data_IF_404352221694
#
_entry.id   IF_404352221694
#
_cell.length_a   1.000
_cell.length_b   1.000
_cell.length_c   1.000
_cell.angle_alpha   90.00
_cell.angle_beta   90.00
_cell.angle_gamma   90.00
#
_symmetry.space_group_name_H-M   'P 1'
#
loop_
_entity.id
_entity.type
_entity.pdbx_description
1 polymer ?
#
# COMPACT_ATOMS: atom_id res chain seq x y z
N UNK A 1 -6.18 -8.80 26.04
CA UNK A 1 -5.59 -7.36 26.72
C UNK A 1 -5.56 -5.98 25.32
N UNK A 2 -5.82 -5.15 25.92
CA UNK A 2 -6.78 -3.92 24.81
C UNK A 2 -5.19 -3.15 24.12
N UNK A 3 -4.79 -3.12 23.33
CA UNK A 3 -3.45 -2.32 22.54
C UNK A 3 -3.93 -1.03 21.75
N UNK A 4 -3.25 -0.03 22.35
CA UNK A 4 -3.83 1.46 21.25
C UNK A 4 -2.51 1.36 20.32
N UNK A 5 -3.17 1.13 18.79
CA UNK A 5 -2.12 1.38 18.00
C UNK A 5 -2.67 2.74 17.03
N UNK A 6 -1.37 2.88 16.36
CA UNK A 6 -0.67 4.68 16.23
C UNK A 6 0.03 4.20 14.80
N UNK A 7 -1.16 4.64 13.66
CA UNK A 7 -0.64 4.55 12.64
C UNK A 7 -0.57 6.25 11.82
N UNK A 8 0.62 6.66 11.20
CA UNK A 8 1.28 7.74 10.73
C UNK A 8 1.99 7.57 9.51
N UNK A 9 2.45 7.15 8.59
CA UNK A 9 3.54 6.45 7.72
C UNK A 9 3.43 7.42 7.07
N UNK A 10 1.89 7.83 6.29
CA UNK A 10 1.72 8.32 5.13
C UNK A 10 0.70 9.36 5.39
N UNK A 11 -0.23 9.73 4.58
CA UNK A 11 -1.26 10.97 4.69
C UNK A 11 -1.94 10.39 5.25
N UNK A 12 -2.42 9.60 6.12
CA UNK A 12 -3.58 8.94 7.17
C UNK A 12 -2.65 9.18 8.46
N UNK A 13 -3.73 9.84 9.29
CA UNK A 13 -3.70 10.12 10.93
C UNK A 13 -4.12 9.03 11.21
N UNK A 14 -4.51 7.67 12.12
CA UNK A 14 -4.81 7.12 12.54
C UNK A 14 -5.07 6.21 13.98
N UNK A 15 -5.72 5.86 14.98
CA UNK A 15 -5.50 5.30 15.68
C UNK A 15 -6.39 4.64 15.96
N UNK A 16 -6.53 3.04 16.98
CA UNK A 16 -7.29 1.97 17.13
C UNK A 16 -7.06 1.07 18.23
N UNK A 17 -8.36 1.00 18.71
CA UNK A 17 -7.92 0.37 20.15
C UNK A 17 -8.74 -1.19 19.69
N UNK A 18 -7.20 -2.57 19.82
CA UNK A 18 -7.93 -3.66 19.44
C UNK A 18 -7.72 -4.84 20.50
N UNK A 19 -8.83 -5.62 20.98
CA UNK A 19 -8.47 -6.11 21.98
C UNK A 19 -8.26 -7.61 21.23
N UNK A 20 -7.14 -8.17 22.24
CA UNK A 20 -6.80 -9.95 21.84
C UNK A 20 -6.15 -10.05 20.35
N UNK A 21 -5.40 -8.74 19.88
CA UNK A 21 -5.26 -8.67 18.55
C UNK A 21 -5.73 -9.26 17.27
N UNK A 22 -7.35 -9.11 17.72
CA UNK A 22 -8.05 -9.65 16.95
C UNK A 22 -9.23 -8.35 16.68
N UNK A 23 -10.14 -8.67 17.90
CA UNK A 23 -11.75 -7.51 18.04
C UNK A 23 -11.01 -5.99 18.03
N UNK A 24 -11.53 -5.34 17.20
CA UNK A 24 -11.69 -4.29 17.02
C UNK A 24 -12.57 -3.81 17.89
N UNK A 25 -12.46 -2.74 18.65
CA UNK A 25 -13.16 -1.95 19.37
C UNK A 25 -13.32 -0.44 18.83
N UNK A 26 -12.19 0.30 18.46
CA UNK A 26 -12.42 1.24 17.29
C UNK A 26 -11.11 1.41 16.38
N UNK A 27 -11.53 2.14 15.52
CA UNK A 27 -10.57 3.06 14.41
C UNK A 27 -11.01 4.00 13.85
N UNK A 28 -10.15 5.02 14.51
CA UNK A 28 -10.25 5.85 13.97
C UNK A 28 -9.26 6.14 12.57
N UNK A 29 -9.75 7.01 11.55
CA UNK A 29 -8.89 7.39 10.62
C UNK A 29 -8.94 8.60 9.96
N UNK A 30 -8.35 9.81 10.10
CA UNK A 30 -8.13 11.11 9.48
C UNK A 30 -7.36 11.29 8.50
N UNK A 31 -8.46 11.07 7.13
CA UNK A 31 -7.25 10.98 5.72
C UNK A 31 -6.86 12.96 5.87
N UNK A 32 -5.64 13.02 5.05
CA UNK A 32 -5.20 13.97 4.34
C UNK A 32 -5.36 14.21 3.07
N UNK A 33 -6.14 13.26 2.18
CA UNK A 33 -6.50 13.49 1.02
C UNK A 33 -6.55 14.66 0.55
N UNK A 34 -7.76 15.72 1.00
CA UNK A 34 -8.30 16.68 0.57
C UNK A 34 -6.96 18.04 1.02
N UNK A 35 -6.28 17.64 1.43
CA UNK A 35 -4.94 18.86 1.71
C UNK A 35 -4.15 18.67 0.73
N UNK A 36 -3.88 17.34 -0.17
CA UNK A 36 -2.81 16.52 -0.43
C UNK A 36 -3.59 16.70 -2.44
N UNK A 37 -5.10 16.86 -2.54
CA UNK A 37 -5.24 16.96 -4.13
C UNK A 37 -4.68 17.73 -4.91
N UNK A 38 -4.74 19.28 -4.30
CA UNK A 38 -4.38 20.11 -4.91
C UNK A 38 -2.89 20.39 -5.76
N UNK A 39 -2.10 19.20 -4.87
CA UNK A 39 -0.74 18.85 -5.48
C UNK A 39 -0.55 17.62 -6.53
N UNK A 40 -2.00 17.12 -6.49
CA UNK A 40 -2.14 15.47 -7.03
C UNK A 40 -0.63 14.44 -6.82
N UNK A 41 -0.81 14.69 -5.09
CA UNK A 41 0.14 13.50 -4.39
C UNK A 41 0.55 14.06 -3.35
N UNK A 42 1.13 13.13 -2.42
CA UNK A 42 1.33 13.48 -0.99
C UNK A 42 2.91 14.59 -0.91
N UNK A 43 2.40 15.61 -0.17
CA UNK A 43 3.43 16.47 0.32
C UNK A 43 3.87 16.10 1.57
N UNK A 44 5.55 15.72 1.64
CA UNK A 44 5.74 14.99 2.98
C UNK A 44 5.69 16.23 4.46
N UNK A 45 6.10 17.50 4.18
CA UNK A 45 5.91 18.40 5.23
C UNK A 45 4.30 18.56 5.52
N UNK A 46 3.67 19.08 4.52
CA UNK A 46 2.18 19.12 5.06
C UNK A 46 1.86 17.76 5.57
N UNK A 47 2.02 16.34 5.54
CA UNK A 47 1.83 15.09 6.36
C UNK A 47 2.11 15.20 7.63
N UNK A 48 3.46 15.81 7.48
CA UNK A 48 4.25 15.93 9.16
C UNK A 48 3.30 16.70 10.09
N UNK A 49 2.59 18.44 9.36
CA UNK A 49 2.13 18.92 9.83
C UNK A 49 0.68 18.39 10.51
N UNK A 50 0.32 18.31 9.59
CA UNK A 50 -1.19 17.31 9.82
C UNK A 50 -1.61 16.20 11.03
N UNK A 51 0.17 15.47 10.47
CA UNK A 51 -0.04 14.59 11.91
C UNK A 51 0.16 14.97 13.68
N UNK A 52 0.85 16.12 13.37
CA UNK A 52 1.15 16.90 14.49
C UNK A 52 -0.61 17.39 15.27
N UNK A 53 -1.12 18.33 14.60
CA UNK A 53 -2.20 18.71 14.77
C UNK A 53 -3.42 18.16 15.33
N UNK A 54 -3.27 16.36 14.48
CA UNK A 54 -4.34 15.45 14.86
C UNK A 54 -4.41 14.27 15.79
N UNK A 55 -3.09 14.26 15.47
CA UNK A 55 -2.71 13.01 16.04
C UNK A 55 -3.33 12.76 17.84
N UNK A 56 -3.35 13.60 18.37
CA UNK A 56 -3.62 13.85 20.01
C UNK A 56 -5.91 13.68 19.98
N UNK A 57 -6.04 14.36 19.06
CA UNK A 57 -7.78 14.15 18.92
C UNK A 57 -7.81 12.74 18.58
N UNK A 58 -7.39 12.20 17.05
CA UNK A 58 -7.66 11.04 16.47
C UNK A 58 -7.60 10.00 17.75
N UNK A 59 -6.25 10.12 18.58
CA UNK A 59 -6.08 9.25 19.50
C UNK A 59 -7.07 9.15 20.59
N UNK A 60 -7.58 10.23 21.23
CA UNK A 60 -8.53 10.16 22.29
C UNK A 60 -9.98 9.85 21.94
N UNK A 61 -10.24 9.91 19.95
CA UNK A 61 -11.57 9.73 19.65
C UNK A 61 -11.50 8.34 19.36
N UNK A 62 -10.58 7.38 19.11
CA UNK A 62 -9.94 6.00 19.12
C UNK A 62 -10.34 5.32 21.17
N UNK A 63 -10.35 5.75 21.76
CA UNK A 63 -10.55 5.83 23.43
C UNK A 63 -11.78 5.76 23.26
N UNK A 64 -12.52 7.38 23.03
CA UNK A 64 -13.90 7.64 23.39
C UNK A 64 -14.95 6.79 22.36
N UNK A 65 -14.68 6.32 21.14
CA UNK A 65 -15.02 4.90 20.23
C UNK A 65 -15.19 4.00 20.91
N UNK A 66 -13.91 3.57 21.53
CA UNK A 66 -13.72 1.93 22.29
C UNK A 66 -14.89 1.80 23.38
N UNK A 67 -15.22 3.26 23.69
CA UNK A 67 -15.55 3.49 25.12
C UNK A 67 -15.46 3.04 26.20
N UNK A 68 -13.92 2.97 26.29
CA UNK A 68 -13.10 2.97 27.54
C UNK A 68 -12.24 3.98 27.94
N UNK A 69 -11.14 4.44 29.65
CA UNK A 69 -10.60 5.24 29.77
C UNK A 69 -9.21 4.95 29.33
N UNK A 70 -8.22 5.54 29.29
CA UNK A 70 -6.88 4.77 29.42
C UNK A 70 -6.17 4.34 29.88
N UNK A 71 -6.59 4.01 31.23
CA UNK A 71 -6.69 3.29 32.74
C UNK A 71 -6.81 1.84 31.87
N UNK A 72 -7.61 1.51 31.00
CA UNK A 72 -7.60 0.16 30.77
C UNK A 72 -6.44 -0.38 29.15
N UNK A 73 -6.19 0.48 28.86
CA UNK A 73 -4.95 0.20 27.37
C UNK A 73 -3.80 -0.73 28.24
N UNK A 74 -3.25 -1.93 27.89
CA UNK A 74 -2.60 -2.45 28.07
C UNK A 74 -1.34 -2.50 27.62
N UNK A 75 -0.51 -1.59 26.39
CA UNK A 75 0.14 -1.92 25.28
C UNK A 75 -0.01 -0.96 24.05
N UNK A 76 0.65 -0.23 23.97
CA UNK A 76 1.30 0.72 22.68
C UNK A 76 1.54 -0.05 21.83
N UNK A 77 1.23 0.10 20.43
CA UNK A 77 2.21 -0.05 19.66
C UNK A 77 2.02 0.80 18.09
N UNK A 78 3.18 1.27 17.92
CA UNK A 78 3.31 2.23 16.66
C UNK A 78 4.23 2.25 15.39
N UNK A 79 3.23 2.33 14.40
CA UNK A 79 4.40 2.29 13.06
C UNK A 79 5.78 3.11 13.17
N UNK A 80 6.82 2.34 13.30
CA UNK A 80 8.12 2.89 13.17
C UNK A 80 8.63 2.60 11.33
N UNK A 81 8.39 1.64 10.58
CA UNK A 81 9.05 2.21 9.33
C UNK A 81 8.20 0.88 8.57
N UNK A 82 8.18 0.94 7.11
CA UNK A 82 8.59 1.85 6.07
C UNK A 82 7.44 3.11 6.52
N UNK A 83 7.96 4.50 5.78
CA UNK A 83 6.92 5.67 5.90
C UNK A 83 7.74 6.81 5.29
N UNK A 84 7.49 8.09 5.48
CA UNK A 84 7.38 9.07 5.52
C UNK A 84 8.23 9.70 6.18
N UNK A 85 9.49 9.75 6.86
CA UNK A 85 10.14 9.85 8.31
C UNK A 85 9.85 11.31 9.13
N UNK A 86 9.10 12.52 8.35
CA UNK A 86 8.43 13.78 9.57
C UNK A 86 7.21 12.72 10.10
N UNK A 87 6.31 11.95 9.00
CA UNK A 87 4.87 11.83 9.58
C UNK A 87 5.37 10.14 10.67
N UNK A 88 6.08 9.80 10.32
CA UNK A 88 6.69 8.25 11.23
C UNK A 88 6.92 9.34 12.82
N UNK A 89 7.70 9.75 12.87
CA UNK A 89 8.22 10.62 14.36
C UNK A 89 6.95 11.14 14.70
N UNK A 90 6.26 11.69 13.86
CA UNK A 90 4.85 12.15 14.55
C UNK A 90 4.15 11.32 15.82
N UNK A 91 3.82 10.36 14.95
CA UNK A 91 2.99 9.17 15.79
C UNK A 91 3.97 8.53 16.62
N UNK A 92 5.02 7.81 16.72
CA UNK A 92 5.97 7.06 17.05
C UNK A 92 6.29 8.13 18.21
N UNK A 93 6.90 9.07 18.32
CA UNK A 93 6.97 10.33 19.31
C UNK A 93 5.62 10.29 20.22
N UNK A 94 4.83 10.45 19.61
CA UNK A 94 3.63 10.34 20.67
C UNK A 94 3.31 9.07 21.49
N UNK A 95 3.04 7.89 20.76
CA UNK A 95 3.02 6.59 21.15
C UNK A 95 4.16 6.33 22.17
N UNK A 96 5.14 6.73 22.16
CA UNK A 96 6.26 6.46 22.78
C UNK A 96 5.76 7.37 24.20
N UNK A 97 6.03 8.79 24.26
CA UNK A 97 5.09 9.41 25.60
C UNK A 97 3.86 9.04 26.20
N UNK A 98 2.91 8.52 25.24
CA UNK A 98 2.22 7.78 25.67
C UNK A 98 2.28 6.90 26.75
N UNK A 99 3.20 5.72 26.49
CA UNK A 99 3.60 4.70 26.86
C UNK A 99 4.29 5.04 27.77
N UNK A 100 5.26 5.95 28.17
CA UNK A 100 6.19 6.27 28.88
C UNK A 100 5.37 7.12 30.16
N UNK A 101 4.05 7.71 29.76
CA UNK A 101 3.64 8.17 30.91
C UNK A 101 2.86 7.35 31.62
N UNK A 102 2.05 6.51 30.95
CA UNK A 102 1.23 5.46 31.92
C UNK A 102 1.64 4.09 32.25
N UNK A 103 3.56 4.22 31.88
CA UNK A 103 4.33 2.73 32.20
C UNK A 103 3.65 1.42 31.95
N UNK A 104 3.14 1.85 30.59
CA UNK A 104 3.07 0.59 29.54
C UNK A 104 3.67 0.58 28.64
N UNK A 105 3.92 -1.10 28.31
CA UNK A 105 4.78 -2.02 27.18
C UNK A 105 4.14 -1.42 25.82
N UNK A 106 5.60 -1.20 24.73
CA UNK A 106 5.14 -0.35 23.97
C UNK A 106 6.19 -1.09 22.74
N UNK A 107 5.56 -0.96 21.82
CA UNK A 107 6.17 -2.15 20.30
C UNK A 107 6.18 -0.84 19.25
N UNK A 108 7.36 -1.13 18.62
CA UNK A 108 7.46 -0.45 17.36
C UNK A 108 6.69 -1.42 15.92
N UNK A 109 6.45 -1.05 15.40
CA UNK A 109 5.90 -2.50 14.35
C UNK A 109 6.34 -1.64 12.98
N UNK A 110 6.44 -2.76 11.87
CA UNK A 110 6.69 -2.47 10.57
C UNK A 110 5.42 -2.25 10.26
N UNK A 111 5.19 -1.31 9.06
CA UNK A 111 3.63 -0.83 8.26
C UNK A 111 3.11 -2.09 7.45
N UNK A 112 4.45 -2.53 6.68
CA UNK A 112 4.05 -3.80 5.77
C UNK A 112 3.73 -4.55 6.21
N UNK A 113 3.78 -5.22 7.41
CA UNK A 113 3.60 -6.71 8.08
C UNK A 113 2.53 -6.49 8.47
N UNK A 114 1.98 -5.14 8.99
CA UNK A 114 0.83 -4.70 9.60
C UNK A 114 -0.31 -4.95 8.47
N UNK A 115 -0.19 -4.37 7.57
CA UNK A 115 -1.01 -4.80 6.14
C UNK A 115 -1.18 -5.84 6.18
N UNK A 116 -0.24 -7.32 6.00
CA UNK A 116 -0.92 -8.40 6.05
C UNK A 116 -1.52 -9.03 7.07
N UNK A 117 -1.13 -8.51 8.21
CA UNK A 117 -1.71 -8.58 9.65
C UNK A 117 -3.51 -8.12 9.76
N UNK A 118 -3.58 -7.39 9.21
CA UNK A 118 -5.60 -6.74 8.55
C UNK A 118 -6.15 -7.54 8.42
N UNK A 119 -6.09 -9.00 7.74
CA UNK A 119 -7.06 -9.95 7.33
C UNK A 119 -6.96 -10.67 8.46
N UNK A 120 -7.09 -10.51 9.40
CA UNK A 120 -6.89 -10.96 10.91
C UNK A 120 -7.75 -10.49 11.82
N UNK A 121 -8.34 -9.51 11.50
CA UNK A 121 -9.04 -8.81 12.41
C UNK A 121 -10.45 -8.73 12.03
N UNK A 122 -11.26 -8.59 13.12
CA UNK A 122 -12.76 -8.86 13.35
C UNK A 122 -13.28 -7.66 13.11
N UNK A 123 -14.39 -6.92 12.43
CA UNK A 123 -14.73 -6.17 12.25
C UNK A 123 -15.92 -6.20 12.89
N UNK A 124 -16.50 -5.33 13.89
CA UNK A 124 -18.02 -4.40 14.70
C UNK A 124 -18.90 -5.05 13.82
N UNK A 125 -19.91 -5.59 14.24
CA UNK A 125 -21.44 -6.07 13.57
C UNK A 125 -21.91 -4.46 13.12
N UNK A 126 -21.95 -4.40 12.22
CA UNK A 126 -22.26 -3.25 11.65
C UNK A 126 -24.32 -3.20 12.26
N UNK A 127 -25.09 -4.37 12.92
CA UNK A 127 -26.22 -3.69 13.49
C UNK A 127 -26.04 -3.54 15.10
N UNK A 128 -24.97 -3.30 15.48
CA UNK A 128 -24.85 -3.32 17.20
C UNK A 128 -24.70 -4.92 17.89
N UNK A 129 -25.34 -5.63 17.19
CA UNK A 129 -25.91 -6.80 17.69
C UNK A 129 -24.75 -8.04 17.82
N UNK A 130 -23.89 -7.55 18.29
CA UNK A 130 -22.75 -8.11 18.80
C UNK A 130 -21.89 -9.46 17.92
N UNK A 131 -22.77 -9.65 16.80
CA UNK A 131 -22.20 -10.50 15.65
C UNK A 131 -20.38 -10.20 15.41
N UNK A 132 -19.54 -10.43 15.52
CA UNK A 132 -18.01 -10.08 14.32
C UNK A 132 -18.09 -10.68 13.10
N UNK A 133 -17.53 -9.91 12.66
CA UNK A 133 -17.43 -10.52 11.02
C UNK A 133 -16.12 -11.28 11.27
N UNK A 134 -16.15 -12.86 10.93
CA UNK A 134 -14.51 -13.32 11.41
C UNK A 134 -13.42 -13.12 10.82
N UNK A 135 -11.98 -12.71 10.99
CA UNK A 135 -11.23 -12.65 10.48
C UNK A 135 -10.79 -13.98 10.36
N UNK A 136 -10.51 -13.93 8.66
CA UNK A 136 -9.42 -15.09 8.21
C UNK A 136 -8.16 -15.20 8.78
N UNK A 137 -8.12 -16.47 9.57
CA UNK A 137 -6.74 -17.19 9.89
C UNK A 137 -5.75 -17.80 8.73
N UNK A 138 -5.14 -17.56 7.77
CA UNK A 138 -4.42 -18.51 6.91
C UNK A 138 -3.20 -19.00 7.66
N UNK A 139 -3.46 -20.24 7.30
CA UNK A 139 -1.89 -21.17 7.94
C UNK A 139 -0.59 -20.76 7.27
N UNK A 140 -0.29 -20.88 8.41
CA UNK A 140 1.34 -20.88 7.45
C UNK A 140 2.09 -22.22 6.74
N UNK A 141 2.89 -21.95 6.16
CA UNK A 141 3.71 -20.77 5.24
C UNK A 141 2.02 -20.73 4.36
N UNK A 142 2.28 -19.19 3.75
CA UNK A 142 1.56 -18.34 2.92
C UNK A 142 2.47 -17.43 1.78
N UNK A 143 1.91 -16.95 0.92
CA UNK A 143 2.21 -15.85 0.19
C UNK A 143 1.81 -14.56 0.19
N UNK A 144 2.64 -13.79 0.48
CA UNK A 144 2.26 -12.31 0.98
C UNK A 144 2.21 -11.45 -0.03
N UNK A 145 1.06 -10.98 -0.21
CA UNK A 145 0.97 -9.54 -1.83
C UNK A 145 1.08 -8.32 -1.13
N UNK A 146 1.64 -7.23 -0.94
CA UNK A 146 1.58 -6.17 -0.22
C UNK A 146 1.78 -5.28 -1.52
N UNK A 147 0.33 -4.42 -2.10
CA UNK A 147 0.02 -4.04 -2.52
C UNK A 147 -0.14 -2.63 -2.49
N UNK A 148 0.63 -1.35 -2.39
CA UNK A 148 0.07 0.04 -1.81
C UNK A 148 0.75 0.69 -3.03
N UNK A 149 0.48 2.07 -2.26
CA UNK A 149 1.09 3.32 -3.07
C UNK A 149 2.21 3.47 -3.76
N UNK A 150 2.94 3.04 -2.80
CA UNK A 150 4.32 2.85 -2.56
C UNK A 150 5.11 1.71 -2.62
N UNK A 151 4.64 0.53 -2.35
CA UNK A 151 5.35 -0.69 -2.32
C UNK A 151 4.37 -1.75 -2.97
N UNK A 152 5.21 -2.64 -3.98
CA UNK A 152 4.57 -3.73 -4.74
C UNK A 152 5.58 -5.30 -4.48
N UNK A 153 5.42 -5.74 -3.42
CA UNK A 153 5.84 -6.96 -2.82
C UNK A 153 4.85 -7.85 -2.68
N UNK A 154 6.15 -9.31 -3.10
CA UNK A 154 5.44 -10.52 -3.31
C UNK A 154 6.52 -10.92 -1.95
N UNK A 155 6.07 -11.95 -0.95
CA UNK A 155 6.82 -12.83 -0.15
C UNK A 155 6.51 -14.14 0.35
N UNK A 156 6.96 -14.85 0.77
CA UNK A 156 6.72 -16.02 1.32
C UNK A 156 6.67 -15.38 3.02
N UNK A 157 6.03 -15.74 3.70
CA UNK A 157 5.53 -16.02 5.10
C UNK A 157 5.29 -17.34 5.72
N UNK A 158 6.69 -17.29 6.52
CA UNK A 158 6.56 -18.43 7.31
C UNK A 158 5.77 -18.55 8.89
N UNK A 159 5.77 -17.29 9.03
CA UNK A 159 5.50 -16.38 10.59
C UNK A 159 5.73 -15.00 10.12
N UNK A 160 4.95 -14.50 11.14
CA UNK A 160 4.79 -12.58 11.05
C UNK A 160 6.73 -12.11 11.53
N UNK A 161 7.66 -13.63 12.13
CA UNK A 161 8.91 -12.58 12.24
C UNK A 161 9.82 -13.54 11.66
N UNK A 162 9.42 -14.56 10.03
CA UNK A 162 9.80 -14.64 9.29
C UNK A 162 9.54 -14.58 8.27
N UNK A 163 9.79 -13.53 7.17
CA UNK A 163 9.25 -13.27 6.25
C UNK A 163 10.36 -13.37 5.25
N UNK A 164 10.02 -13.76 3.73
CA UNK A 164 11.07 -13.71 2.81
C UNK A 164 10.63 -13.10 1.90
N UNK A 165 11.24 -12.16 1.25
CA UNK A 165 10.85 -11.30 -0.17
C UNK A 165 11.01 -12.07 -1.60
N UNK A 166 10.30 -12.77 -2.21
CA UNK A 166 10.76 -13.27 -3.07
C UNK A 166 10.76 -12.41 -4.50
N UNK A 167 10.08 -11.07 -4.90
CA UNK A 167 9.98 -10.30 -5.77
C UNK A 167 9.53 -8.68 -5.19
N UNK A 168 9.48 -8.24 -5.50
CA UNK A 168 9.09 -6.47 -5.59
C UNK A 168 9.48 -6.02 -7.08
N UNK A 169 8.56 -4.88 -6.96
CA UNK A 169 8.83 -3.35 -7.77
C UNK A 169 10.03 -3.28 -8.25
N UNK A 170 10.69 -3.14 -9.43
CA UNK A 170 12.04 -2.67 -9.66
C UNK A 170 12.25 -1.04 -10.02
N UNK A 171 11.07 -0.78 -9.99
CA UNK A 171 11.09 1.07 -10.37
C UNK A 171 9.45 1.33 -9.68
N UNK A 172 8.92 2.34 -10.38
CA UNK A 172 7.33 2.35 -9.82
C UNK A 172 6.18 0.97 -9.11
N UNK A 173 6.17 1.83 -7.98
CA UNK A 173 4.89 0.70 -7.33
C UNK A 173 3.72 0.43 -8.54
N UNK A 174 3.07 -0.44 -7.91
CA UNK A 174 1.78 -0.74 -8.82
C UNK A 174 0.36 0.68 -8.35
N UNK A 175 0.46 1.10 -7.59
CA UNK A 175 -0.55 2.12 -6.84
C UNK A 175 0.05 3.45 -7.11
N UNK A 176 1.16 3.58 -7.41
CA UNK A 176 1.96 4.89 -7.64
C UNK A 176 2.15 5.23 -9.07
N UNK A 177 1.64 4.02 -10.03
CA UNK A 177 1.54 4.03 -11.03
C UNK A 177 -0.14 4.60 -11.50
N UNK A 178 -0.48 3.55 -10.71
CA UNK A 178 -2.30 4.18 -10.71
C UNK A 178 -2.48 5.52 -10.40
N UNK A 179 -1.96 6.14 -9.37
CA UNK A 179 -1.54 7.33 -9.19
C UNK A 179 -1.11 8.42 -10.40
N UNK A 180 0.01 8.20 -10.73
CA UNK A 180 0.66 9.12 -11.94
C UNK A 180 -0.14 8.59 -13.30
N UNK A 181 -0.70 7.87 -13.60
CA UNK A 181 -1.53 7.97 -14.99
C UNK A 181 -2.72 8.94 -14.78
N UNK A 182 -3.59 8.36 -13.09
CA UNK A 182 -4.42 9.22 -12.77
C UNK A 182 -4.44 11.02 -12.73
N UNK A 183 -3.11 11.40 -12.73
CA UNK A 183 -2.70 12.97 -12.37
C UNK A 183 -2.38 13.68 -14.20
N UNK A 184 -2.16 12.73 -14.78
CA UNK A 184 -1.79 12.96 -15.97
C UNK A 184 -3.14 13.21 -16.68
N UNK A 185 -4.23 12.18 -16.34
CA UNK A 185 -5.68 12.40 -16.87
C UNK A 185 -6.49 13.22 -16.25
N UNK A 186 -5.94 13.94 -15.16
CA UNK A 186 -6.67 14.76 -14.07
C UNK A 186 -7.94 14.02 -13.54
N UNK A 187 -7.91 12.67 -13.28
CA UNK A 187 -8.84 12.49 -12.59
C UNK A 187 -9.20 11.97 -10.85
N UNK A 188 -7.81 12.59 -10.44
CA UNK A 188 -7.95 13.30 -9.29
C UNK A 188 -7.20 12.29 -8.02
N UNK A 189 -6.79 12.36 -7.05
CA UNK A 189 -6.64 11.67 -6.21
C UNK A 189 -7.18 11.08 -5.16
N UNK A 190 -7.04 9.75 -4.61
CA UNK A 190 -6.16 9.19 -5.29
C UNK A 190 -6.31 8.16 -6.05
N UNK A 191 -5.44 8.01 -6.98
CA UNK A 191 -5.94 7.77 -8.29
C UNK A 191 -6.12 6.02 -8.30
N UNK A 192 -6.13 4.98 -7.67
CA UNK A 192 -6.18 3.94 -8.19
C UNK A 192 -7.54 3.61 -7.75
N UNK A 193 -8.52 4.14 -6.78
CA UNK A 193 -9.35 4.13 -6.61
C UNK A 193 -11.11 5.11 -7.79
N UNK A 194 -9.61 5.87 -8.88
CA UNK A 194 -10.73 6.79 -9.88
C UNK A 194 -10.50 6.10 -10.65
N UNK A 195 -9.36 5.32 -11.21
CA UNK A 195 -9.40 4.20 -12.35
C UNK A 195 -10.61 3.31 -12.17
N UNK A 196 -10.23 2.91 -11.21
CA UNK A 196 -10.97 1.56 -11.03
C UNK A 196 -12.63 1.37 -10.98
N UNK A 197 -13.19 2.96 -10.83
CA UNK A 197 -14.19 3.24 -11.01
C UNK A 197 -14.50 3.66 -12.10
N UNK A 198 -13.69 4.16 -12.82
CA UNK A 198 -13.79 4.39 -14.16
C UNK A 198 -13.87 3.14 -15.24
N UNK A 199 -13.12 2.39 -15.11
CA UNK A 199 -12.42 1.19 -15.85
C UNK A 199 -13.91 0.12 -15.65
N UNK A 200 -14.78 0.29 -14.41
CA UNK A 200 -15.83 -0.59 -14.82
C UNK A 200 -16.88 -0.12 -15.88
N UNK A 201 -16.48 1.18 -16.93
CA UNK A 201 -17.36 1.70 -17.84
C UNK A 201 -16.92 1.19 -18.98
N UNK A 202 -15.71 0.38 -19.12
CA UNK A 202 -14.71 0.16 -20.12
C UNK A 202 -14.72 -0.61 -20.83
N UNK A 203 -14.21 -0.79 -22.08
CA UNK A 203 -13.80 -2.22 -22.66
C UNK A 203 -11.64 -2.51 -21.95
N UNK A 204 -11.71 -3.22 -21.09
CA UNK A 204 -10.22 -3.88 -20.73
C UNK A 204 -9.92 -4.37 -22.42
N UNK A 205 -10.47 -4.62 -22.92
CA UNK A 205 -9.47 -5.16 -24.99
C UNK A 205 -9.66 -3.94 -26.03
N UNK A 206 -10.08 -2.49 -25.52
CA UNK A 206 -9.79 -1.38 -26.57
C UNK A 206 -8.89 -1.20 -26.69
N UNK A 207 -7.56 -1.10 -25.75
CA UNK A 207 -6.01 -0.89 -26.34
C UNK A 207 -5.01 -2.20 -25.85
N UNK A 208 -4.04 -1.68 -26.32
CA UNK A 208 -2.98 -2.95 -25.94
C UNK A 208 -1.93 -2.45 -25.55
N UNK A 209 -1.64 -2.28 -24.07
CA UNK A 209 -0.43 -1.67 -23.49
C UNK A 209 0.48 -2.99 -23.42
N UNK A 210 1.91 -2.68 -23.35
CA UNK A 210 2.90 -3.62 -23.30
C UNK A 210 2.95 -4.10 -21.81
N UNK A 211 2.72 -5.27 -21.76
CA UNK A 211 3.79 -6.33 -20.95
C UNK A 211 5.33 -5.99 -20.72
N UNK A 212 6.08 -5.95 -19.22
CA UNK A 212 7.55 -5.94 -19.14
C UNK A 212 7.76 -7.05 -19.63
N UNK A 213 8.36 -7.35 -20.42
CA UNK A 213 9.21 -9.13 -20.33
C UNK A 213 10.50 -9.31 -19.67
N UNK A 214 9.85 -9.79 -18.11
CA UNK A 214 10.60 -9.82 -16.85
C UNK A 214 11.32 -10.93 -17.21
N UNK A 215 12.19 -11.32 -17.07
CA UNK A 215 13.32 -12.70 -16.70
C UNK A 215 13.25 -13.84 -17.88
N UNK A 216 13.94 -13.19 -18.50
CA UNK A 216 15.30 -14.34 -18.76
C UNK A 216 16.51 -13.99 -19.53
N UNK A 217 16.74 -12.37 -19.50
CA UNK A 217 17.42 -11.89 -20.17
C UNK A 217 18.53 -11.61 -18.94
N UNK A 218 19.88 -12.29 -18.87
CA UNK A 218 21.17 -11.72 -18.57
C UNK A 218 21.61 -10.84 -19.48
N UNK A 219 21.02 -9.25 -19.00
CA UNK A 219 21.58 -8.30 -19.36
C UNK A 219 22.07 -7.81 -18.16
N UNK A 220 23.74 -8.73 -18.24
CA UNK A 220 24.68 -7.98 -17.54
C UNK A 220 24.91 -6.59 -18.12
N UNK A 221 25.01 -5.78 -16.88
CA UNK A 221 25.08 -4.46 -16.94
C UNK A 221 26.59 -4.03 -17.79
N UNK A 222 26.33 -3.82 -19.02
CA UNK A 222 27.51 -3.46 -19.56
C UNK A 222 27.77 -1.62 -19.01
N UNK A 223 28.10 -1.69 -17.75
CA UNK A 223 28.75 -0.49 -17.33
C UNK A 223 29.99 -0.54 -16.75
N UNK A 224 30.81 -0.15 -17.02
CA UNK A 224 32.52 -0.12 -16.52
C UNK A 224 32.27 -0.35 -15.01
N UNK A 225 33.04 -0.44 -14.34
CA UNK A 225 33.63 0.01 -12.44
C UNK A 225 32.85 -0.26 -11.54
N UNK A 226 32.59 -1.24 -11.23
CA UNK A 226 32.69 -1.86 -9.51
C UNK A 226 33.17 -3.09 -9.62
N UNK A 227 34.26 -3.34 -8.65
CA UNK A 227 34.57 -4.62 -8.17
C UNK A 227 33.86 -4.78 -7.17
N UNK A 228 32.70 -6.07 -7.19
CA UNK A 228 32.21 -6.58 -6.40
C UNK A 228 32.62 -8.24 -6.29
N UNK A 229 33.78 -8.34 -5.45
CA UNK A 229 34.13 -9.78 -5.25
C UNK A 229 33.49 -11.06 -5.43
N UNK A 230 33.22 -11.64 -6.26
CA UNK A 230 33.05 -13.23 -6.57
C UNK A 230 33.12 -13.39 -5.45
N UNK A 231 32.25 -14.09 -4.81
CA UNK A 231 32.12 -15.14 -3.26
C UNK A 231 31.00 -16.56 -4.10
N UNK A 232 32.10 -17.01 -4.50
CA UNK A 232 31.51 -18.31 -5.35
C UNK A 232 30.74 -19.53 -4.11
N UNK A 233 29.55 -19.33 -4.64
CA UNK A 233 28.62 -20.48 -4.08
C UNK A 233 27.50 -20.46 -4.12
N UNK A 234 26.56 -21.02 -5.14
CA UNK A 234 25.55 -21.41 -5.40
C UNK A 234 25.12 -20.60 -6.75
N UNK A 235 25.09 -21.63 -8.03
CA UNK A 235 24.54 -21.02 -9.72
C UNK A 235 23.56 -21.41 -10.05
N UNK A 236 22.34 -21.38 -8.63
CA UNK A 236 21.22 -21.79 -9.05
C UNK A 236 19.93 -20.51 -9.01
N UNK A 237 20.41 -19.92 -7.62
CA UNK A 237 19.18 -19.09 -6.86
C UNK A 237 19.27 -17.46 -7.71
N UNK A 238 20.20 -16.93 -8.20
CA UNK A 238 19.86 -15.46 -8.73
C UNK A 238 19.29 -15.42 -9.74
N UNK A 239 18.80 -16.59 -10.96
CA UNK A 239 18.02 -16.46 -12.15
C UNK A 239 16.42 -16.45 -11.67
N UNK A 240 16.02 -16.99 -10.31
CA UNK A 240 14.51 -17.39 -10.21
C UNK A 240 14.00 -16.54 -9.45
N UNK A 241 15.20 -15.21 -8.91
CA UNK A 241 14.37 -14.13 -8.30
C UNK A 241 13.84 -13.13 -8.93
N UNK A 242 14.33 -12.42 -10.80
CA UNK A 242 14.10 -11.91 -11.50
C UNK A 242 12.58 -12.42 -12.19
N UNK A 243 11.82 -13.47 -11.36
CA UNK A 243 10.62 -13.93 -12.16
C UNK A 243 9.51 -13.53 -11.32
N UNK A 244 9.97 -13.09 -10.08
CA UNK A 244 8.69 -12.44 -9.52
C UNK A 244 8.96 -10.97 -9.43
N UNK A 245 9.70 -10.55 -9.80
CA UNK A 245 9.74 -8.39 -9.60
C UNK A 245 8.69 -8.27 -10.73
N UNK A 246 8.19 -7.32 -10.40
CA UNK A 246 7.32 -6.53 -11.35
C UNK A 246 7.93 -4.83 -11.69
N UNK A 247 7.21 -4.52 -13.00
CA UNK A 247 7.83 -2.96 -13.30
C UNK A 247 6.37 -2.72 -14.30
N UNK A 248 6.47 -1.38 -14.11
CA UNK A 248 5.57 -0.57 -14.55
C UNK A 248 5.60 0.93 -14.89
N UNK A 249 6.97 1.19 -14.83
CA UNK A 249 7.43 2.60 -15.73
C UNK A 249 7.31 2.69 -17.22
N UNK A 250 7.82 1.60 -17.56
CA UNK A 250 7.35 0.90 -19.04
C UNK A 250 5.54 1.38 -19.44
N UNK A 251 4.87 0.55 -18.62
CA UNK A 251 3.57 0.69 -18.67
C UNK A 251 3.20 2.66 -18.50
N UNK A 252 3.31 2.86 -17.50
CA UNK A 252 2.80 4.02 -17.73
C UNK A 252 2.96 4.96 -18.80
N UNK A 253 4.44 5.00 -18.88
CA UNK A 253 5.36 5.41 -20.38
C UNK A 253 3.81 5.54 -21.64
N UNK A 254 3.64 4.27 -21.73
CA UNK A 254 2.54 3.80 -22.99
C UNK A 254 1.39 4.72 -23.07
N UNK A 255 0.87 4.49 -21.92
CA UNK A 255 -0.52 5.03 -21.46
C UNK A 255 -0.26 6.42 -21.54
N UNK A 256 0.44 6.95 -21.19
CA UNK A 256 0.59 8.46 -21.41
C UNK A 256 1.19 8.94 -22.97
N UNK A 257 1.59 8.04 -23.89
CA UNK A 257 1.98 8.33 -24.97
C UNK A 257 0.78 8.41 -25.61
N UNK A 258 -0.14 7.07 -25.28
CA UNK A 258 -1.30 6.56 -26.22
C UNK A 258 -2.54 8.12 -25.69
N UNK A 259 -2.03 8.67 -24.89
CA UNK A 259 -3.22 9.69 -24.30
C UNK A 259 -2.85 10.98 -25.38
N UNK A 260 -1.21 11.78 -25.40
CA UNK A 260 -0.89 12.28 -26.00
C UNK A 260 -1.46 12.40 -27.62
N UNK A 261 -1.81 11.39 -28.37
CA UNK A 261 -2.35 11.26 -29.08
C UNK A 261 -3.77 11.60 -29.76
N UNK A 262 -4.42 11.53 -28.55
CA UNK A 262 -5.51 12.19 -28.69
C UNK A 262 -5.89 13.56 -28.29
N UNK A 263 -4.73 14.36 -27.66
CA UNK A 263 -4.95 15.71 -27.37
C UNK A 263 -5.10 16.25 -28.58
N UNK A 264 -6.02 17.13 -29.04
CA UNK A 264 -6.04 17.95 -30.02
C UNK A 264 -5.07 19.31 -29.46
N UNK A 265 -4.73 19.51 -30.62
CA UNK A 265 -3.41 20.72 -30.34
C UNK A 265 -4.25 21.69 -30.52
N UNK A 266 -4.94 22.88 -29.17
CA UNK A 266 -5.15 24.14 -29.12
C UNK A 266 -4.87 24.52 -30.18
N UNK A 267 -5.36 25.34 -31.37
CA UNK A 267 -5.15 25.93 -31.39
C UNK A 267 -4.65 27.19 -31.43
N UNK A 268 -3.58 28.16 -31.70
CA UNK A 268 -2.87 29.24 -30.97
C UNK A 268 -3.50 30.43 -30.47
N UNK A 269 -4.13 30.97 -29.40
CA UNK A 269 -4.71 31.92 -28.69
C UNK A 269 -4.23 33.12 -29.31
N UNK A 270 -4.84 33.95 -30.49
CA UNK A 270 -3.92 35.29 -30.57
C UNK A 270 -3.30 36.46 -29.66
N UNK A 271 -3.28 35.80 -28.65
CA UNK A 271 -2.87 36.75 -27.03
C UNK A 271 -1.67 35.86 -26.67
N UNK A 272 -0.22 36.17 -27.20
CA UNK A 272 1.23 35.74 -27.09
C UNK A 272 1.55 35.77 -25.71
N UNK A 273 1.17 35.24 -24.59
CA UNK A 273 1.46 34.97 -23.31
C UNK A 273 1.42 33.49 -23.28
N UNK A 274 2.98 33.22 -23.36
CA UNK A 274 3.26 31.43 -22.68
C UNK A 274 3.56 31.70 -21.24
N UNK A 275 2.52 30.77 -20.66
CA UNK A 275 2.65 30.50 -19.33
C UNK A 275 3.07 29.66 -19.06
N UNK A 276 4.47 29.12 -17.91
CA UNK A 276 5.29 28.22 -18.20
C UNK A 276 4.05 26.99 -17.64
N UNK A 277 4.50 26.03 -18.04
CA UNK A 277 4.10 24.53 -17.67
C UNK A 277 4.42 24.27 -16.15
N UNK A 278 4.53 24.84 -15.34
CA UNK A 278 4.66 23.88 -13.60
C UNK A 278 3.59 24.24 -12.97
N UNK A 279 2.07 23.61 -13.46
CA UNK A 279 1.21 23.17 -12.66
C UNK A 279 0.25 21.77 -13.11
N UNK A 280 -0.58 21.45 -12.47
CA UNK A 280 -1.49 20.44 -12.70
C UNK A 280 -2.44 20.95 -14.56
N UNK A 281 -2.20 20.06 -15.27
CA UNK A 281 -2.73 20.01 -16.43
C UNK A 281 -3.90 20.44 -16.39
N UNK A 282 -4.56 21.25 -15.82
CA UNK A 282 -5.62 22.62 -16.28
C UNK A 282 -5.81 22.35 -17.32
N UNK A 283 -6.26 21.23 -18.03
CA UNK A 283 -6.74 21.93 -19.64
C UNK A 283 -7.53 22.85 -20.06
N UNK A 284 -6.52 24.12 -19.69
CA UNK A 284 -7.19 25.30 -20.39
C UNK A 284 -7.95 25.47 -21.00
N UNK A 285 -9.00 25.42 -21.12
CA UNK A 285 -9.97 25.57 -22.29
C UNK A 285 -10.40 24.80 -23.37
N UNK A 286 -9.64 23.87 -23.28
CA UNK A 286 -9.87 22.44 -24.45
C UNK A 286 -10.13 21.57 -23.54
N UNK A 287 -11.48 21.43 -24.19
CA UNK A 287 -12.62 19.91 -23.90
C UNK A 287 -11.47 18.45 -24.36
N UNK A 288 -10.99 18.17 -23.55
CA UNK A 288 -10.42 16.79 -24.29
C UNK A 288 -11.46 15.71 -24.84
N UNK A 289 -11.27 16.21 -26.30
CA UNK A 289 -12.27 15.83 -27.11
C UNK A 289 -12.11 13.65 -28.00
N UNK A 290 -11.35 13.10 -26.53
CA UNK A 290 -11.38 12.06 -26.71
C UNK A 290 -13.20 11.34 -26.46
N UNK A 291 -13.36 10.69 -27.83
CA UNK A 291 -15.07 9.90 -27.72
C UNK A 291 -15.44 9.86 -26.05
N UNK A 292 -16.47 10.35 -25.22
CA UNK A 292 -17.20 10.02 -24.43
C UNK A 292 -17.04 8.36 -23.64
N UNK A 293 -16.06 7.09 -24.51
CA UNK A 293 -16.15 6.37 -23.72
C UNK A 293 -14.83 6.29 -23.77
N UNK A 294 -13.93 7.17 -24.86
CA UNK A 294 -12.22 6.64 -24.95
C UNK A 294 -11.71 6.57 -23.40
N UNK A 295 -11.67 7.18 -22.36
CA UNK A 295 -11.66 7.49 -21.37
C UNK A 295 -11.50 5.78 -20.46
N UNK A 296 -12.90 5.70 -20.61
CA UNK A 296 -12.90 4.62 -19.71
C UNK A 296 -12.90 3.26 -20.24
N UNK A 297 -12.18 3.06 -21.19
CA UNK A 297 -11.73 1.75 -21.97
C UNK A 297 -10.07 2.23 -22.02
N UNK A 298 -9.42 3.27 -21.76
CA UNK A 298 -8.42 3.24 -21.37
C UNK A 298 -7.78 2.68 -20.16
N UNK A 299 -8.92 3.37 -19.07
CA UNK A 299 -8.36 2.91 -17.53
C UNK A 299 -8.62 1.28 -17.35
N UNK A 300 -9.99 0.72 -18.12
CA UNK A 300 -9.66 -0.32 -18.21
C UNK A 300 -8.93 -1.51 -19.20
N UNK A 301 -7.86 -1.23 -19.74
CA UNK A 301 -6.53 -1.39 -20.74
C UNK A 301 -5.48 -1.53 -19.81
N UNK A 302 -5.50 -0.06 -18.90
CA UNK A 302 -4.40 0.19 -17.98
C UNK A 302 -4.67 -0.33 -17.21
N UNK A 303 -5.42 -1.15 -16.14
CA UNK A 303 -5.90 -1.34 -15.04
C UNK A 303 -5.72 -3.34 -15.01
N UNK A 304 -6.35 -3.55 -16.36
CA UNK A 304 -5.76 -4.62 -17.11
C UNK A 304 -4.43 -5.18 -17.06
N UNK A 305 -4.08 -4.22 -17.77
CA UNK A 305 -2.52 -4.53 -17.93
C UNK A 305 -1.82 -4.48 -16.54
N UNK A 306 -1.91 -3.48 -15.78
CA UNK A 306 -1.27 -3.70 -14.70
C UNK A 306 -1.81 -4.65 -13.52
N UNK A 307 -3.00 -5.19 -13.46
CA UNK A 307 -3.37 -6.26 -13.12
C UNK A 307 -2.37 -7.76 -12.87
N UNK A 308 -2.62 -7.47 -14.47
CA UNK A 308 -1.97 -8.73 -15.17
C UNK A 308 -0.41 -9.05 -15.03
N UNK A 309 0.03 -7.72 -14.80
CA UNK A 309 1.70 -7.58 -14.61
C UNK A 309 2.12 -8.59 -13.18
N UNK A 310 1.28 -7.80 -11.89
CA UNK A 310 1.65 -8.23 -10.72
C UNK A 310 0.96 -9.77 -10.50
N UNK A 311 -0.39 -10.65 -11.59
CA UNK A 311 -0.60 -11.73 -11.26
C UNK A 311 0.27 -12.69 -11.68
N UNK A 312 0.98 -12.46 -12.69
CA UNK A 312 2.16 -12.95 -13.70
C UNK A 312 2.90 -13.38 -12.56
N UNK A 313 3.76 -12.71 -11.81
CA UNK A 313 4.90 -12.83 -11.00
C UNK A 313 4.16 -13.52 -9.68
N UNK A 314 3.07 -13.22 -9.35
CA UNK A 314 2.16 -13.78 -8.16
C UNK A 314 2.20 -15.16 -8.73
N UNK A 315 1.72 -15.71 -9.58
CA UNK A 315 1.54 -17.03 -10.02
C UNK A 315 2.80 -17.65 -10.54
N UNK A 316 3.94 -16.76 -10.64
CA UNK A 316 5.33 -17.90 -10.94
C UNK A 316 5.77 -18.05 -9.56
N UNK A 317 5.52 -17.35 -8.68
CA UNK A 317 5.59 -17.49 -6.96
C UNK A 317 4.73 -18.72 -6.01
N UNK A 318 3.52 -18.60 -6.98
CA UNK A 318 2.47 -19.77 -6.10
C UNK A 318 3.18 -21.70 -7.22
N UNK A 319 3.60 -21.30 -8.33
CA UNK A 319 4.36 -22.45 -9.29
C UNK A 319 5.30 -23.19 -8.18
N UNK A 320 6.62 -21.89 -8.04
CA UNK A 320 7.88 -22.68 -7.76
C UNK A 320 7.84 -22.98 -5.94
N UNK A 321 6.63 -22.17 -5.24
CA UNK A 321 7.05 -22.45 -3.83
C UNK A 321 5.85 -23.73 -3.75
N UNK A 322 4.79 -23.73 -4.30
CA UNK A 322 3.88 -24.66 -3.95
C UNK A 322 2.82 -23.95 -3.03
N UNK A 323 2.84 -22.59 -2.79
CA UNK A 323 1.58 -22.43 -1.95
C UNK A 323 1.00 -21.55 -2.33
N UNK A 324 -0.50 -22.12 -2.00
CA UNK A 324 -1.91 -22.15 -2.67
C UNK A 324 -2.64 -21.36 -1.82
N UNK A 325 -1.96 -20.54 -0.88
CA UNK A 325 -2.55 -19.48 -0.03
C UNK A 325 -1.92 -17.95 0.12
N UNK A 326 -2.34 -17.21 -0.51
CA UNK A 326 -2.23 -16.22 -0.56
C UNK A 326 -2.49 -14.82 0.22
N UNK A 327 -2.24 -14.11 0.76
CA UNK A 327 -2.68 -12.94 1.83
C UNK A 327 -2.22 -11.75 1.52
N UNK A 328 -3.56 -11.07 0.80
CA UNK A 328 -3.03 -9.57 0.47
C UNK A 328 -3.29 -8.20 1.16
N UNK A 329 -2.91 -7.43 1.18
CA UNK A 329 -2.69 -6.65 1.95
C UNK A 329 -2.18 -5.04 1.42
N UNK A 330 -2.40 -4.13 1.57
CA UNK A 330 -2.28 -2.57 0.99
C UNK A 330 -3.34 -1.99 0.08
N UNK A 331 -3.40 -0.31 0.10
CA UNK A 331 -4.37 0.29 -0.61
C UNK A 331 -5.29 -0.12 -1.91
N UNK A 332 -4.03 -0.98 -2.49
CA UNK A 332 -4.48 -1.81 -4.22
C UNK A 332 -5.16 -3.19 -3.89
N UNK A 333 -5.13 -3.85 -2.75
CA UNK A 333 -5.68 -4.96 -2.48
C UNK A 333 -7.12 -4.56 -2.64
N UNK A 334 -7.61 -3.63 -2.28
CA UNK A 334 -9.36 -3.34 -2.32
C UNK A 334 -9.21 -3.28 -4.04
N UNK A 335 -8.80 -3.12 -4.87
CA UNK A 335 -8.65 -3.15 -6.70
C UNK A 335 -9.65 -4.51 -6.74
N UNK A 336 -11.21 -3.82 -7.71
CA UNK A 336 -12.07 -4.54 -7.83
C UNK A 336 -11.83 -5.70 -9.16
N UNK A 337 -10.52 -5.13 -9.99
CA UNK A 337 -10.30 -6.59 -11.40
C UNK A 337 -8.70 -7.24 -10.55
N UNK A 338 -8.13 -6.71 -9.77
CA UNK A 338 -7.64 -7.78 -9.24
C UNK A 338 -8.23 -8.99 -8.03
N UNK A 339 -8.91 -8.32 -7.26
CA UNK A 339 -10.14 -9.32 -6.56
C UNK A 339 -10.74 -10.19 -7.56
N UNK A 340 -11.16 -9.80 -8.33
CA UNK A 340 -12.13 -10.34 -9.33
C UNK A 340 -10.99 -11.97 -10.06
N UNK A 341 -10.19 -11.38 -10.59
CA UNK A 341 -9.18 -11.86 -11.42
C UNK A 341 -8.81 -13.12 -10.47
N UNK A 342 -8.19 -13.11 -9.04
CA UNK A 342 -8.07 -13.71 -7.79
C UNK A 342 -9.08 -14.69 -7.52
N UNK A 343 -10.14 -14.51 -7.32
CA UNK A 343 -11.36 -15.33 -7.02
C UNK A 343 -11.62 -16.52 -8.04
N UNK A 344 -11.09 -16.06 -9.85
CA UNK A 344 -11.33 -16.96 -10.47
C UNK A 344 -10.69 -18.16 -10.77
N UNK A 345 -9.70 -18.44 -10.07
CA UNK A 345 -8.66 -18.96 -9.52
C UNK A 345 -8.99 -20.17 -8.08
N UNK A 346 -10.27 -20.96 -8.83
CA UNK A 346 -10.72 -22.33 -7.60
C UNK A 346 -9.72 -23.13 -6.77
N UNK A 347 -8.27 -23.27 -7.35
CA UNK A 347 -7.25 -23.82 -6.79
C UNK A 347 -6.29 -22.91 -5.91
N UNK A 348 -6.71 -21.76 -5.82
CA UNK A 348 -6.11 -20.55 -4.70
C UNK A 348 -7.02 -20.26 -3.12
N UNK A 349 -6.63 -20.28 -2.44
CA UNK A 349 -7.27 -19.34 -1.06
C UNK A 349 -6.69 -18.33 -1.05
N UNK A 350 -7.44 -17.48 -1.47
CA UNK A 350 -7.20 -16.30 -1.80
C UNK A 350 -7.95 -15.41 -0.55
N UNK A 351 -7.37 -14.34 0.59
CA UNK A 351 -7.76 -14.10 2.20
C UNK A 351 -7.26 -12.50 1.66
N UNK A 352 -7.88 -11.78 1.37
CA UNK A 352 -8.24 -10.07 1.87
C UNK A 352 -8.68 -9.64 2.71
N UNK A 353 -8.13 -8.50 3.54
CA UNK A 353 -8.54 -7.73 4.43
C UNK A 353 -10.02 -7.22 3.72
N UNK A 354 -11.44 -7.02 5.12
CA UNK A 354 -12.21 -5.72 4.40
C UNK A 354 -11.66 -4.34 3.58
N UNK A 355 -12.46 -4.03 2.47
CA UNK A 355 -12.05 -3.47 2.44
C UNK A 355 -11.72 -1.59 3.02
N UNK A 356 -12.28 -1.46 4.25
CA UNK A 356 -12.21 -0.24 4.97
C UNK A 356 -10.83 -0.69 6.04
N UNK A 357 -9.71 -2.12 5.92
CA UNK A 357 -9.14 -2.12 6.78
C UNK A 357 -7.81 -2.46 5.38
N UNK A 358 -8.05 -2.17 3.96
CA UNK A 358 -6.89 -2.09 3.03
C UNK A 358 -6.39 -0.94 3.09
N UNK A 359 -6.68 0.49 3.40
CA UNK A 359 -6.08 1.24 3.73
C UNK A 359 -5.12 1.47 5.14
N UNK A 360 -4.19 2.46 5.11
CA UNK A 360 -3.53 2.64 6.22
C UNK A 360 -4.70 2.95 7.36
N UNK A 361 -4.18 2.09 8.79
CA UNK A 361 -5.16 2.17 9.49
C UNK A 361 -4.49 1.71 11.44
N UNK A 362 -5.18 2.42 11.98
CA UNK A 362 -4.47 2.12 13.47
C UNK A 362 -4.81 0.81 14.05
N UNK A 363 -5.69 -0.36 13.31
CA UNK A 363 -6.44 -1.47 13.97
C UNK A 363 -5.39 -2.21 13.66
N UNK A 364 -4.57 -2.43 11.98
CA UNK A 364 -3.32 -3.25 11.96
C UNK A 364 -2.32 -3.24 12.36
N UNK A 365 -2.05 -2.22 13.28
CA UNK A 365 -1.20 -1.49 14.09
C UNK A 365 -0.89 -2.15 15.43
N UNK A 366 -1.97 -2.15 15.92
CA UNK A 366 -3.04 -2.78 17.29
C UNK A 366 -2.75 -3.79 17.47
N UNK A 367 -3.31 -4.98 15.88
CA UNK A 367 -3.00 -6.08 16.31
C UNK A 367 -1.89 -6.75 16.27
N UNK A 368 -0.99 -6.56 14.84
CA UNK A 368 0.14 -7.05 15.28
C UNK A 368 1.14 -6.18 16.14
N UNK A 369 0.72 -5.33 16.64
CA UNK A 369 1.49 -5.04 17.97
C UNK A 369 1.17 -6.07 19.55
N UNK A 370 0.01 -6.37 19.45
CA UNK A 370 -0.80 -7.34 20.47
C UNK A 370 -0.06 -8.68 20.29
N UNK A 371 0.47 -9.28 18.94
CA UNK A 371 1.18 -10.61 18.78
C UNK A 371 2.63 -10.48 19.67
N UNK A 372 3.23 -9.68 18.87
CA UNK A 372 4.62 -8.91 20.03
C UNK A 372 4.45 -9.05 21.23
N UNK A 373 3.54 -7.67 21.82
CA UNK A 373 2.98 -7.88 23.30
C UNK A 373 2.69 -8.88 24.41
N UNK A 374 1.79 -9.58 23.02
CA UNK A 374 1.49 -10.75 23.95
C UNK A 374 2.83 -12.09 24.65
N UNK A 375 3.69 -11.98 23.59
CA UNK A 375 4.64 -12.83 23.40
C UNK A 375 5.85 -12.21 24.68
N UNK A 376 5.47 -11.43 25.01
CA UNK A 376 6.89 -10.30 26.52
C UNK A 376 7.58 -9.21 25.53
N UNK A 377 7.42 -9.16 23.86
CA UNK A 377 8.28 -8.54 23.34
C UNK A 377 8.14 -6.74 23.62
N UNK A 378 8.73 -5.99 23.62
CA UNK A 378 9.24 -4.74 23.55
C UNK A 378 10.10 -4.03 22.98
N UNK A 379 9.98 -2.89 22.51
CA UNK A 379 10.65 -1.64 21.89
C UNK A 379 11.43 -1.06 23.05
N UNK A 380 12.60 -0.47 22.78
CA UNK A 380 13.21 0.12 23.74
C UNK A 380 12.48 2.02 23.67
N UNK A 381 12.28 2.65 24.46
CA UNK A 381 12.27 4.08 24.05
C UNK A 381 12.78 5.21 22.77
N UNK A 382 13.90 4.15 23.06
CA UNK A 382 15.05 5.12 21.75
C UNK A 382 14.93 4.35 20.39
N UNK A 383 13.96 3.69 20.10
CA UNK A 383 13.89 3.37 19.02
C UNK A 383 13.83 4.39 18.28
N UNK A 384 14.13 4.53 16.61
CA UNK A 384 13.93 4.99 15.66
C UNK A 384 13.01 5.07 14.78
N UNK A 385 12.52 5.93 14.02
CA UNK A 385 11.89 5.54 12.96
C UNK A 385 12.79 5.67 11.66
N UNK A 386 12.21 4.87 10.78
CA UNK A 386 12.92 4.45 9.34
C UNK A 386 12.08 4.71 7.80
N UNK A 387 12.44 5.33 6.76
CA UNK A 387 12.11 5.28 5.71
C UNK A 387 12.16 4.25 4.86
N UNK A 388 12.57 3.72 5.53
CA UNK A 388 13.10 1.89 5.06
C UNK A 388 12.62 0.98 5.13
N UNK A 389 12.06 0.11 4.40
CA UNK A 389 11.61 -1.48 4.25
C UNK A 389 12.57 -1.82 5.33
N UNK A 390 12.25 -2.86 6.73
CA UNK A 390 13.24 -3.42 7.61
C UNK A 390 12.40 -4.58 7.99
N UNK A 391 13.41 -5.76 8.47
CA UNK A 391 12.47 -6.69 8.69
C UNK A 391 11.93 -7.53 7.60
N UNK A 392 12.37 -7.58 6.05
CA UNK A 392 12.28 -8.19 5.02
C UNK A 392 13.43 -8.80 4.55
N UNK A 393 13.76 -10.25 5.55
CA UNK A 393 15.28 -10.73 4.38
C UNK A 393 15.37 -11.05 2.75
N UNK A 394 15.98 -10.09 2.36
CA UNK A 394 16.40 -10.61 0.99
C UNK A 394 17.30 -11.66 0.78
N UNK A 395 16.58 -12.52 0.05
CA UNK A 395 17.32 -13.79 -0.78
C UNK A 395 18.63 -13.42 -1.54
#
# INVERSE_FOLDING_TARGET
MKVLGIESSCDECAAAVVEDGRRILSNVVATQIPFHTEYNGVVPEIASRKHTEWIYAVAKEALDHAGIGVESIGGVAATAHPGLLGSLLVGLSFAKAFAWARNLPFIAVDHMLAHLYASRLELPAEDGGGTLTPGVRPEYPFLGLLVSGGHSIICRVDDFDNITVLGASIDDAVGEAFDKVAKYYGFGYPGGAAIDRLAKQGDEGAFKFPMPKMGTHNRACRGEGSSLKKEAGSPGLRREHHRYDVSYSGLKTAVINQLEQFRVKAAPTESGIVQPASGPLRLAGGQCSLPGRAHADIAASFQKTAVEILLRALFNAVEDTGLHTIVAGGGVAANSLLRARLAERKDLVCVFPPPELCGDNGAMIAGLGYRYLSRGERSPLNVTASARVAGFRKI
#
